data_IF_865740939224
#
_entry.id   IF_865740939224
#
_cell.length_a   1.000
_cell.length_b   1.000
_cell.length_c   1.000
_cell.angle_alpha   90.00
_cell.angle_beta   90.00
_cell.angle_gamma   90.00
#
_symmetry.space_group_name_H-M   'P 1'
#
loop_
_entity.id
_entity.type
_entity.pdbx_description
1 polymer ?
#
# COMPACT_ATOMS: atom_id res chain seq x y z
N UNK A 1 -23.32 -8.67 2.48
CA UNK A 1 -22.38 -9.08 2.70
C UNK A 1 -21.46 -8.06 3.36
N UNK A 2 -20.92 -7.84 4.56
CA UNK A 2 -19.83 -7.29 4.58
C UNK A 2 -18.65 -7.46 4.17
N UNK A 3 -18.49 -6.35 3.62
CA UNK A 3 -16.91 -6.37 2.85
C UNK A 3 -16.17 -6.45 3.81
N UNK A 4 -14.47 -7.68 3.33
CA UNK A 4 -13.73 -7.99 4.44
C UNK A 4 -12.71 -6.60 4.00
N UNK A 5 -12.18 -5.97 5.13
CA UNK A 5 -11.20 -4.81 5.17
C UNK A 5 -10.07 -5.56 4.80
N UNK A 6 -8.95 -5.59 4.03
CA UNK A 6 -7.89 -6.48 3.88
C UNK A 6 -6.67 -5.03 4.86
N UNK A 7 -6.03 -5.59 5.48
CA UNK A 7 -5.23 -4.57 5.57
C UNK A 7 -3.46 -5.15 5.56
N UNK A 8 -2.88 -4.38 5.23
CA UNK A 8 -1.24 -4.90 5.19
C UNK A 8 -0.68 -3.40 5.54
N UNK A 9 0.64 -3.98 5.46
CA UNK A 9 1.90 -3.27 5.72
C UNK A 9 2.95 -2.70 4.20
N UNK A 10 3.08 -1.92 4.47
CA UNK A 10 3.48 -1.33 3.03
C UNK A 10 4.61 -2.50 2.32
N UNK A 11 5.58 -2.91 3.21
CA UNK A 11 6.72 -4.00 2.85
C UNK A 11 5.96 -5.27 2.46
N UNK A 12 4.91 -5.77 2.94
CA UNK A 12 4.04 -6.90 2.85
C UNK A 12 3.59 -6.78 1.51
N UNK A 13 3.23 -5.26 1.04
CA UNK A 13 2.53 -5.51 -0.28
C UNK A 13 3.26 -5.41 -1.47
N UNK A 14 4.67 -4.70 -1.13
CA UNK A 14 5.52 -4.79 -1.83
C UNK A 14 6.44 -6.41 -2.03
N UNK A 15 6.67 -7.06 -1.64
CA UNK A 15 6.46 -8.23 -1.86
C UNK A 15 5.94 -9.34 -2.18
N UNK A 16 4.06 -8.97 -1.76
CA UNK A 16 3.11 -9.58 -2.67
C UNK A 16 3.46 -9.46 -3.95
N UNK A 17 3.66 -8.10 -4.35
CA UNK A 17 3.69 -8.09 -5.89
C UNK A 17 4.61 -7.93 -6.69
N UNK A 18 5.63 -8.37 -5.57
CA UNK A 18 7.20 -8.06 -6.51
C UNK A 18 7.46 -6.79 -6.85
N UNK A 19 7.28 -6.01 -6.48
CA UNK A 19 7.73 -4.72 -6.55
C UNK A 19 9.18 -4.21 -5.38
N UNK A 20 9.65 -3.09 -6.01
CA UNK A 20 10.66 -2.65 -4.84
C UNK A 20 9.81 -2.07 -3.80
N UNK A 21 10.24 -1.75 -2.53
CA UNK A 21 9.82 -1.51 -0.96
C UNK A 21 9.57 0.68 -1.39
N UNK A 22 10.72 1.00 -1.29
CA UNK A 22 10.80 2.38 -2.03
C UNK A 22 9.47 3.13 -3.32
N UNK A 23 9.23 2.17 -3.79
CA UNK A 23 8.70 2.66 -5.09
C UNK A 23 6.88 3.16 -3.89
N UNK A 24 6.86 1.64 -3.33
CA UNK A 24 5.49 1.97 -2.64
C UNK A 24 5.71 2.81 -1.43
N UNK A 25 6.73 3.01 -1.10
CA UNK A 25 6.89 4.44 -0.08
C UNK A 25 6.78 5.71 -0.80
N UNK A 26 6.98 5.78 -1.72
CA UNK A 26 6.81 7.09 -2.89
C UNK A 26 5.55 6.88 -3.24
N UNK A 27 4.77 5.97 -3.39
CA UNK A 27 3.04 5.89 -4.09
C UNK A 27 2.64 6.83 -2.58
N UNK A 28 3.04 6.16 -1.51
CA UNK A 28 2.27 6.77 -0.06
C UNK A 28 2.39 8.02 0.13
N UNK A 29 3.57 8.54 -0.08
CA UNK A 29 4.19 9.79 0.14
C UNK A 29 3.36 10.66 -0.96
N UNK A 30 3.23 10.65 -2.53
CA UNK A 30 2.71 11.12 -3.43
C UNK A 30 0.85 11.02 -3.12
N UNK A 31 0.41 10.17 -2.74
CA UNK A 31 -0.86 10.26 -2.63
C UNK A 31 -0.97 10.81 -1.58
N UNK A 32 -0.85 11.00 0.02
CA UNK A 32 -1.17 11.32 0.85
C UNK A 32 -1.72 10.45 2.04
N UNK A 33 -2.19 9.33 1.03
CA UNK A 33 -3.22 8.04 2.10
C UNK A 33 -2.52 7.96 3.63
N UNK A 34 -3.72 7.86 4.63
CA UNK A 34 -3.06 7.64 5.72
C UNK A 34 -2.88 6.61 6.59
N UNK A 35 -2.64 6.05 7.14
CA UNK A 35 -2.44 4.69 8.04
C UNK A 35 -3.94 4.09 8.68
N UNK A 36 -4.35 3.32 8.41
CA UNK A 36 -5.34 3.02 9.56
C UNK A 36 -4.79 2.27 10.61
N UNK A 37 -3.57 2.12 10.47
CA UNK A 37 -2.72 1.98 12.13
C UNK A 37 -1.59 2.22 12.31
N UNK A 38 -1.07 3.00 13.34
CA UNK A 38 0.56 2.97 13.23
C UNK A 38 1.18 2.83 14.91
N UNK A 39 1.97 2.29 14.92
CA UNK A 39 3.25 1.91 15.96
C UNK A 39 4.27 2.15 15.68
N UNK A 40 5.40 1.89 16.66
CA UNK A 40 6.97 2.38 16.50
C UNK A 40 7.40 1.73 15.46
N UNK A 41 7.52 -0.03 14.96
CA UNK A 41 7.15 -0.96 14.46
C UNK A 41 6.60 -1.33 13.10
N UNK A 42 5.17 -0.89 13.21
CA UNK A 42 3.94 -1.20 12.18
C UNK A 42 3.20 -0.09 11.84
N UNK A 43 2.77 -0.20 10.56
CA UNK A 43 2.13 0.97 9.71
C UNK A 43 1.38 -0.08 9.26
N UNK A 44 -0.45 0.05 9.07
CA UNK A 44 -1.27 -0.89 8.31
C UNK A 44 -1.69 0.50 7.51
N UNK A 45 -1.88 0.12 6.35
CA UNK A 45 -3.26 0.60 5.24
C UNK A 45 -3.88 -0.54 4.83
N UNK A 46 -5.31 0.23 4.37
CA UNK A 46 -6.43 -0.80 3.59
C UNK A 46 -5.37 -1.02 1.88
N UNK A 47 -5.48 -2.51 1.93
CA UNK A 47 -4.10 -3.22 0.50
C UNK A 47 -4.70 -2.02 -0.35
N UNK A 48 -6.12 -2.01 -0.61
CA UNK A 48 -7.28 -1.38 -1.53
C UNK A 48 -6.56 0.45 -2.02
N UNK A 49 -6.26 1.11 -0.46
CA UNK A 49 -5.52 2.48 -0.98
C UNK A 49 -4.19 2.15 -1.67
N UNK A 50 -3.15 1.29 -1.35
CA UNK A 50 -2.25 0.81 -1.31
C UNK A 50 -1.99 0.46 -3.08
N UNK A 51 -3.12 -0.19 -3.61
CA UNK A 51 -3.32 -0.34 -5.12
C UNK A 51 -3.24 0.82 -5.75
N UNK A 52 -4.73 1.46 -5.51
CA UNK A 52 -4.96 2.61 -6.19
C UNK A 52 -3.98 3.71 -6.05
N UNK A 53 -3.26 3.85 -4.75
CA UNK A 53 -1.98 5.14 -4.79
C UNK A 53 -0.26 4.44 -5.60
N UNK A 54 -0.86 3.37 -5.29
CA UNK A 54 0.51 2.51 -6.35
C UNK A 54 0.24 2.88 -8.13
N UNK A 55 -0.94 2.37 -8.31
CA UNK A 55 -1.12 2.34 -9.91
C UNK A 55 -1.62 3.64 -10.30
N UNK A 56 -1.55 4.94 -9.71
CA UNK A 56 -1.80 6.41 -10.18
C UNK A 56 -0.24 6.37 -10.41
N UNK A 57 0.86 6.34 -9.59
CA UNK A 57 1.82 7.20 -10.18
C UNK A 57 2.82 6.12 -10.61
N UNK A 58 2.34 4.41 -10.55
CA UNK A 58 3.21 3.29 -11.52
C UNK A 58 2.28 2.46 -12.13
N UNK A 59 1.83 2.85 -13.38
CA UNK A 59 0.63 2.24 -13.88
C UNK A 59 1.28 1.01 -14.64
N UNK A 60 0.66 0.24 -14.81
CA UNK A 60 1.08 -1.07 -15.62
C UNK A 60 1.73 -2.03 -14.91
N UNK A 61 2.59 -1.42 -13.70
CA UNK A 61 3.54 -2.36 -12.90
C UNK A 61 2.65 -3.75 -11.60
N UNK A 62 1.33 -3.26 -11.53
CA UNK A 62 0.68 -4.58 -10.61
C UNK A 62 0.24 -5.35 -11.89
N UNK A 63 0.33 -6.71 -11.52
CA UNK A 63 -0.21 -7.53 -12.73
C UNK A 63 -1.67 -8.10 -12.27
#
# INVERSE_FOLDING_TARGET
>A
MKEKIELTTPKKFARKNGIEYVDVLSAIRLSGIRPIYKEVNITLFEERDLIESFDRYFPGILE
#
